data_IF_113036984292
#
_entry.id   IF_113036984292
#
_cell.length_a   1.000
_cell.length_b   1.000
_cell.length_c   1.000
_cell.angle_alpha   90.00
_cell.angle_beta   90.00
_cell.angle_gamma   90.00
#
_symmetry.space_group_name_H-M   'P 1'
#
loop_
_entity.id
_entity.type
_entity.pdbx_description
1 polymer ?
#
# COMPACT_ATOMS: atom_id res chain seq x y z
N UNK A 1 -1.72 22.15 -1.68
CA UNK A 1 -2.08 21.43 -2.93
C UNK A 1 -2.85 20.42 -3.17
N UNK A 2 -2.28 19.35 -2.22
CA UNK A 2 -3.28 18.07 -1.89
C UNK A 2 -4.04 17.98 -0.92
N UNK A 3 -3.73 18.39 -0.05
CA UNK A 3 -4.62 18.89 1.68
C UNK A 3 -5.62 19.85 1.10
N UNK A 4 -5.40 20.59 0.51
CA UNK A 4 -6.49 21.85 0.03
C UNK A 4 -7.68 21.32 -0.85
N UNK A 5 -6.82 20.22 -1.98
CA UNK A 5 -7.88 19.75 -3.21
C UNK A 5 -8.97 18.54 -2.27
N UNK A 6 -8.48 18.03 -1.58
CA UNK A 6 -9.13 17.06 -0.46
C UNK A 6 -9.94 17.59 0.65
N UNK A 7 -9.59 18.79 0.65
CA UNK A 7 -10.32 19.43 2.02
C UNK A 7 -10.05 18.49 3.25
N UNK A 8 -8.75 18.18 3.89
CA UNK A 8 -8.56 17.56 4.53
C UNK A 8 -8.28 18.25 5.90
N UNK A 9 -9.05 18.38 7.10
CA UNK A 9 -9.04 18.60 7.90
C UNK A 9 -7.64 18.83 8.99
N UNK A 10 -7.02 19.13 9.86
CA UNK A 10 -5.65 19.53 10.38
C UNK A 10 -5.37 18.56 10.40
N UNK A 11 -6.59 17.28 11.69
CA UNK A 11 -5.88 16.35 12.27
C UNK A 11 -5.69 15.24 10.97
N UNK A 12 -6.81 15.08 9.94
CA UNK A 12 -6.08 14.13 8.69
C UNK A 12 -4.96 14.47 8.21
N UNK A 13 -4.66 15.66 7.86
CA UNK A 13 -3.49 16.04 7.54
C UNK A 13 -1.99 15.59 8.73
N UNK A 14 -2.23 15.83 9.16
CA UNK A 14 -1.54 15.24 10.27
C UNK A 14 -0.86 13.99 10.52
N UNK A 15 -2.32 13.43 10.50
CA UNK A 15 -2.19 11.81 10.03
C UNK A 15 -1.48 11.04 8.73
N UNK A 16 -1.74 11.88 7.39
CA UNK A 16 -1.27 12.17 6.89
C UNK A 16 0.28 12.10 6.24
N UNK A 17 0.69 12.77 6.64
CA UNK A 17 2.28 13.25 7.25
C UNK A 17 2.76 12.52 8.17
N UNK A 18 2.23 11.85 8.98
CA UNK A 18 3.02 10.60 9.77
C UNK A 18 2.84 9.25 9.57
N UNK A 19 2.17 8.86 8.16
CA UNK A 19 1.85 7.95 7.44
C UNK A 19 2.97 7.47 6.27
N UNK A 20 3.48 6.23 6.79
CA UNK A 20 4.88 5.70 5.74
C UNK A 20 4.45 5.17 5.07
N UNK A 21 3.33 4.65 4.88
CA UNK A 21 2.36 4.17 3.63
C UNK A 21 2.33 5.29 2.57
N UNK A 22 1.60 6.77 2.76
CA UNK A 22 0.99 7.37 2.30
C UNK A 22 2.58 8.24 1.57
N UNK A 23 3.87 7.87 2.68
CA UNK A 23 4.74 8.61 2.27
C UNK A 23 5.86 7.57 1.07
N UNK A 24 5.70 6.80 1.70
CA UNK A 24 6.12 5.74 0.36
C UNK A 24 5.39 5.80 -1.38
N UNK A 25 3.88 6.04 -1.21
CA UNK A 25 2.85 6.29 -1.86
C UNK A 25 3.93 7.36 -3.05
N UNK A 26 3.93 8.08 -2.40
CA UNK A 26 4.15 9.70 -2.73
C UNK A 26 5.86 9.35 -3.22
N UNK A 27 6.48 8.72 -2.70
CA UNK A 27 7.97 9.24 -2.94
C UNK A 27 8.36 7.76 -4.21
N UNK A 28 7.84 6.66 -4.06
CA UNK A 28 7.99 5.86 -5.49
C UNK A 28 8.38 6.32 -6.92
N UNK A 29 7.32 7.71 -7.25
CA UNK A 29 7.40 7.92 -8.69
C UNK A 29 9.12 8.63 -8.69
N UNK A 30 9.18 9.28 -7.47
CA UNK A 30 11.14 9.94 -7.54
C UNK A 30 12.24 9.40 -7.76
N UNK A 31 12.20 8.11 -6.57
CA UNK A 31 13.09 7.59 -6.23
C UNK A 31 13.15 6.52 -7.88
N UNK A 32 12.06 5.82 -8.03
CA UNK A 32 11.70 5.26 -9.92
C UNK A 32 12.30 6.22 -10.58
N UNK A 33 13.01 7.56 -10.86
CA UNK A 33 13.04 8.68 -11.92
C UNK A 33 11.69 8.68 -13.01
N UNK A 34 10.90 8.53 -12.41
CA UNK A 34 9.39 8.62 -13.82
C UNK A 34 9.35 9.84 -14.53
N UNK A 35 9.28 10.11 -15.68
CA UNK A 35 9.44 10.98 -16.23
C UNK A 35 8.27 12.75 -15.96
N UNK A 36 7.61 12.02 -15.13
CA UNK A 36 6.37 12.92 -14.46
C UNK A 36 5.69 13.11 -13.15
N UNK A 37 7.27 12.41 -12.18
CA UNK A 37 6.67 11.99 -11.10
C UNK A 37 6.51 12.81 -10.06
N UNK A 38 6.07 13.83 -9.80
CA UNK A 38 5.33 14.66 -9.06
C UNK A 38 4.05 14.47 -9.35
N UNK A 39 3.38 14.87 -10.70
CA UNK A 39 2.03 14.30 -11.26
C UNK A 39 1.17 12.93 -10.86
N UNK A 40 2.34 11.81 -10.67
CA UNK A 40 1.97 10.58 -10.64
C UNK A 40 2.00 10.91 -9.33
N UNK A 41 3.02 10.56 -7.84
CA UNK A 41 3.06 10.89 -6.77
C UNK A 41 1.41 11.43 -5.98
N UNK A 42 0.63 12.53 -6.58
CA UNK A 42 -0.37 13.14 -6.78
C UNK A 42 -1.58 12.37 -6.74
N UNK A 43 -1.03 11.77 -7.74
CA UNK A 43 -2.19 10.70 -8.44
C UNK A 43 -2.68 9.68 -7.49
N UNK A 44 -1.85 8.68 -6.81
CA UNK A 44 -1.43 8.20 -6.19
C UNK A 44 -1.94 8.60 -4.58
N UNK A 45 -1.62 9.21 -4.32
CA UNK A 45 -1.41 9.57 -3.29
C UNK A 45 -3.22 9.79 -2.93
N UNK A 46 -3.66 10.68 -4.30
CA UNK A 46 -5.20 11.33 -3.76
C UNK A 46 -5.84 9.86 -3.49
N UNK A 47 -5.46 8.65 -4.44
CA UNK A 47 -6.35 7.33 -4.73
C UNK A 47 -6.28 6.72 -3.27
N UNK A 48 -5.07 7.13 -2.57
CA UNK A 48 -4.73 6.53 -1.52
C UNK A 48 -5.64 6.96 -0.22
N UNK A 49 -5.63 8.38 -0.05
CA UNK A 49 -6.78 9.26 0.88
C UNK A 49 -8.31 8.91 -0.05
N UNK A 50 -8.30 8.77 -0.72
CA UNK A 50 -9.42 8.31 -1.16
C UNK A 50 -10.24 6.69 -0.56
N UNK A 51 -9.36 6.00 -0.87
CA UNK A 51 -9.21 4.62 -0.27
C UNK A 51 -9.68 4.52 1.32
N UNK A 52 -9.08 5.49 2.29
CA UNK A 52 -9.04 5.71 3.71
C UNK A 52 -10.28 6.20 3.82
N UNK A 53 -10.78 7.22 2.98
CA UNK A 53 -12.30 8.27 3.81
C UNK A 53 -13.20 7.32 3.16
N UNK A 54 -13.35 6.61 2.13
CA UNK A 54 -14.38 5.39 1.36
C UNK A 54 -14.43 4.26 1.97
N UNK A 55 -13.43 3.47 2.76
CA UNK A 55 -13.47 1.92 2.80
C UNK A 55 -14.37 1.22 2.57
N UNK A 56 -15.88 1.55 2.82
CA UNK A 56 -16.81 0.71 2.28
C UNK A 56 -16.93 0.70 0.85
N UNK A 57 -16.33 1.19 -0.27
CA UNK A 57 -16.08 1.50 -1.14
C UNK A 57 -14.91 0.46 -2.04
N UNK A 58 -13.97 0.52 -0.98
CA UNK A 58 -12.77 0.03 -1.46
C UNK A 58 -12.16 -1.37 -0.61
N UNK A 59 -13.20 -1.82 0.55
CA UNK A 59 -12.98 -2.63 1.34
C UNK A 59 -12.90 -4.09 0.32
N UNK A 60 -12.47 -5.43 0.46
CA UNK A 60 -11.97 -6.55 -0.70
C UNK A 60 -13.44 -6.88 0.00
N UNK A 61 -13.89 -7.59 -1.26
CA UNK A 61 -15.28 -8.37 -1.55
C UNK A 61 -15.47 -9.57 -2.20
N UNK A 62 -16.46 -10.62 -2.06
CA UNK A 62 -16.15 -11.89 -2.51
C UNK A 62 -15.95 -11.64 -4.32
N UNK A 63 -16.56 -10.85 -4.69
CA UNK A 63 -16.74 -10.52 -6.38
C UNK A 63 -15.14 -10.39 -6.82
N UNK A 64 -14.29 -9.23 -5.18
CA UNK A 64 -12.69 -8.64 -5.60
C UNK A 64 -11.64 -10.06 -5.48
N UNK A 65 -12.06 -11.55 -5.54
CA UNK A 65 -11.34 -12.46 -5.38
C UNK A 65 -10.40 -12.61 -6.50
N UNK A 66 -9.30 -12.04 -6.71
CA UNK A 66 -7.94 -12.07 -7.49
C UNK A 66 -6.70 -11.85 -6.94
N UNK A 67 -5.85 -11.99 -7.54
CA UNK A 67 -4.51 -12.00 -7.04
C UNK A 67 -3.88 -10.59 -5.96
N UNK A 68 -3.29 -10.84 -5.62
CA UNK A 68 -2.52 -9.66 -4.23
C UNK A 68 -2.87 -8.13 -5.02
N UNK A 69 -1.80 -8.33 -5.93
CA UNK A 69 -1.47 -7.21 -6.26
C UNK A 69 -2.71 -6.51 -7.21
N UNK A 70 -3.60 -6.87 -7.64
CA UNK A 70 -5.34 -6.47 -8.36
C UNK A 70 -5.18 -5.44 -7.50
N UNK A 71 -5.33 -5.52 -5.63
CA UNK A 71 -5.62 -4.39 -4.90
C UNK A 71 -5.04 -3.14 -4.75
N UNK A 72 -3.50 -3.07 -5.31
CA UNK A 72 -2.88 -2.40 -5.61
C UNK A 72 -2.89 -1.35 -7.33
N UNK A 73 -3.89 -2.05 -7.83
CA UNK A 73 -3.85 -1.78 -9.47
C UNK A 73 -4.07 -0.28 -9.51
N UNK A 74 -4.43 0.19 -8.84
CA UNK A 74 -4.94 2.30 -8.73
C UNK A 74 -3.71 2.82 -8.60
N UNK A 75 -2.89 2.35 -7.78
CA UNK A 75 -1.68 3.07 -7.78
C UNK A 75 -0.59 1.86 -8.06
N UNK A 76 -0.56 1.37 -9.22
CA UNK A 76 0.49 0.72 -9.91
C UNK A 76 1.02 1.39 -11.01
N UNK A 77 0.37 2.45 -11.16
CA UNK A 77 0.77 3.30 -13.08
C UNK A 77 1.98 3.79 -13.01
N UNK A 78 3.02 3.42 -13.32
CA UNK A 78 4.59 4.65 -13.78
C UNK A 78 4.90 5.00 -14.96
N UNK A 79 4.43 6.10 -15.58
CA UNK A 79 4.96 6.54 -17.11
C UNK A 79 6.58 6.32 -16.44
N UNK A 80 7.26 5.35 -17.04
CA UNK A 80 8.68 5.29 -17.00
C UNK A 80 9.29 4.62 -16.31
N UNK A 81 10.49 4.81 -15.92
CA UNK A 81 11.60 5.19 -14.45
C UNK A 81 12.07 3.74 -14.29
N UNK A 82 12.88 3.53 -13.39
CA UNK A 82 13.51 1.99 -12.81
C UNK A 82 12.41 1.10 -12.38
N UNK A 83 12.10 0.03 -13.29
CA UNK A 83 11.19 -1.08 -12.88
C UNK A 83 11.47 -1.99 -11.53
N UNK A 84 12.38 -1.84 -11.46
CA UNK A 84 12.89 -2.23 -10.03
C UNK A 84 12.74 -1.96 -8.57
N UNK A 85 12.90 -0.77 -8.76
CA UNK A 85 12.64 0.10 -7.53
C UNK A 85 10.92 0.40 -7.53
N UNK A 86 10.55 0.29 -8.60
CA UNK A 86 8.95 0.49 -8.47
C UNK A 86 8.62 -0.79 -7.89
N UNK A 87 8.47 -1.93 -8.45
CA UNK A 87 8.42 -3.35 -8.06
C UNK A 87 8.76 -3.38 -6.67
N UNK A 88 9.78 -3.04 -6.26
CA UNK A 88 10.01 -3.07 -4.89
C UNK A 88 9.28 -2.56 -4.12
N UNK A 89 9.23 -1.06 -3.82
CA UNK A 89 8.22 -0.02 -3.48
C UNK A 89 6.67 -1.01 -3.25
N UNK A 90 5.84 -1.37 -4.75
CA UNK A 90 4.87 -2.29 -4.86
C UNK A 90 4.39 -3.64 -3.81
N UNK A 91 6.02 -4.21 -3.33
CA UNK A 91 5.99 -5.23 -2.99
C UNK A 91 5.45 -4.82 -1.36
N UNK A 92 6.35 -3.57 -1.02
CA UNK A 92 6.43 -3.08 0.52
C UNK A 92 4.79 -2.60 0.83
N UNK A 93 4.26 -2.69 -0.25
CA UNK A 93 2.96 -1.72 0.54
C UNK A 93 1.97 -3.13 -0.16
N UNK A 94 2.36 -3.92 -0.59
CA UNK A 94 1.50 -5.05 -0.59
C UNK A 94 1.61 -6.16 0.46
N UNK A 95 2.99 -6.21 1.39
CA UNK A 95 3.87 -6.68 3.03
C UNK A 95 2.69 -5.96 3.77
N UNK A 96 2.64 -4.76 3.65
CA UNK A 96 1.58 -3.80 4.53
C UNK A 96 0.27 -4.57 4.65
N UNK A 97 -0.06 -4.53 3.59
CA UNK A 97 -1.85 -4.88 3.39
C UNK A 97 -2.42 -5.82 4.01
N UNK A 98 -1.23 -7.05 3.65
CA UNK A 98 -1.49 -8.49 3.79
C UNK A 98 -1.06 -8.70 5.64
N UNK A 99 -0.60 -7.84 5.82
CA UNK A 99 0.03 -7.27 7.38
C UNK A 99 -1.72 -7.07 8.49
N UNK A 100 -1.90 -6.37 7.40
CA UNK A 100 -3.53 -5.50 7.47
C UNK A 100 -4.10 -6.82 7.88
N UNK A 101 -4.68 -7.67 6.79
CA UNK A 101 -5.42 -8.19 6.27
C UNK A 101 -5.48 -9.85 7.94
N UNK A 102 -3.97 -10.41 7.85
CA UNK A 102 -3.57 -11.30 9.22
C UNK A 102 -3.82 -10.24 10.52
N UNK A 103 -4.04 -9.18 10.64
CA UNK A 103 -4.00 -8.72 11.80
C UNK A 103 -5.83 -8.82 12.55
N UNK A 104 -6.38 -8.44 11.23
CA UNK A 104 -7.92 -8.44 11.53
C UNK A 104 -8.79 -9.60 11.48
N UNK A 105 -7.75 -10.54 11.23
CA UNK A 105 -8.60 -12.54 10.81
C UNK A 105 -9.87 -12.32 12.27
N UNK A 106 -8.84 -12.37 13.38
CA UNK A 106 -9.63 -12.58 14.57
C UNK A 106 -10.96 -11.74 14.77
N UNK A 107 -10.97 -10.62 14.66
CA UNK A 107 -11.98 -9.38 14.44
C UNK A 107 -12.86 -9.83 13.26
N UNK A 108 -12.30 -10.01 11.85
CA UNK A 108 -13.28 -10.15 11.17
C UNK A 108 -14.24 -11.10 11.32
N UNK A 109 -13.28 -12.74 11.73
CA UNK A 109 -13.93 -14.10 12.04
C UNK A 109 -14.79 -13.66 12.99
N UNK A 110 -15.27 -13.31 14.30
CA UNK A 110 -16.01 -12.67 15.07
C UNK A 110 -17.36 -11.95 14.46
N UNK A 111 -16.97 -11.07 13.29
CA UNK A 111 -18.18 -10.02 12.81
C UNK A 111 -18.76 -10.83 12.05
N UNK A 112 -18.34 -12.06 11.38
CA UNK A 112 -19.16 -12.38 10.17
C UNK A 112 -18.73 -11.55 9.13
N UNK A 113 -17.39 -10.81 9.46
CA UNK A 113 -16.90 -9.71 7.94
C UNK A 113 -16.23 -10.89 6.94
N UNK A 114 -16.57 -10.38 5.49
CA UNK A 114 -15.57 -11.19 4.86
C UNK A 114 -13.96 -11.42 4.92
N UNK A 115 -13.00 -12.14 4.80
CA UNK A 115 -11.78 -11.70 4.88
C UNK A 115 -11.11 -12.68 3.67
N UNK A 116 -10.58 -12.77 2.50
CA UNK A 116 -9.69 -13.17 1.57
C UNK A 116 -8.47 -14.62 1.97
N UNK A 117 -8.07 -14.05 3.24
CA UNK A 117 -7.51 -14.97 4.05
C UNK A 117 -7.81 -16.29 4.33
N UNK A 118 -9.28 -15.84 5.02
CA UNK A 118 -9.69 -17.11 6.21
C UNK A 118 -10.88 -18.02 4.78
N UNK A 119 -11.25 -16.83 4.42
CA UNK A 119 -11.33 -17.68 2.91
C UNK A 119 -9.95 -18.53 2.07
N UNK A 120 -9.38 -19.23 2.19
CA UNK A 120 -8.31 -19.34 1.45
C UNK A 120 -7.63 -19.10 0.38
N UNK A 121 -8.40 -18.06 -0.08
CA UNK A 121 -8.22 -17.00 -1.66
C UNK A 121 -6.57 -16.60 -1.42
N UNK A 122 -6.08 -15.97 -0.83
CA UNK A 122 -4.55 -15.70 -0.59
C UNK A 122 -3.79 -16.71 0.38
N UNK A 123 -2.92 -17.25 0.07
CA UNK A 123 -1.83 -17.90 1.01
C UNK A 123 -0.59 -17.19 1.55
N UNK A 124 -1.57 -16.45 2.73
CA UNK A 124 -0.45 -15.36 3.08
C UNK A 124 1.41 -15.68 3.09
N UNK A 125 1.20 -17.08 3.44
CA UNK A 125 2.62 -17.34 4.20
C UNK A 125 3.00 -17.75 3.09
N UNK A 126 3.31 -18.00 2.10
CA UNK A 126 3.78 -18.02 0.92
C UNK A 126 4.13 -16.72 0.37
N UNK A 127 2.83 -15.72 0.27
CA UNK A 127 3.06 -14.50 -0.74
C UNK A 127 4.17 -13.74 0.46
N UNK A 128 4.00 -13.59 1.61
CA UNK A 128 4.88 -12.99 2.36
C UNK A 128 6.33 -13.29 2.16
N UNK A 129 6.61 -14.52 2.24
CA UNK A 129 8.29 -15.15 2.07
C UNK A 129 8.44 -14.53 0.65
N UNK A 130 7.51 -14.92 -0.60
CA UNK A 130 7.98 -14.23 -2.02
C UNK A 130 8.31 -12.88 -1.87
N UNK A 131 7.40 -12.15 -1.47
CA UNK A 131 7.82 -10.57 -1.13
C UNK A 131 8.55 -10.14 -0.49
N UNK A 132 8.92 -10.32 0.65
CA UNK A 132 10.27 -10.26 1.61
C UNK A 132 11.71 -10.69 0.60
N UNK A 133 11.72 -11.71 0.10
CA UNK A 133 12.71 -11.47 -0.62
C UNK A 133 13.05 -11.11 -1.72
N UNK A 134 11.59 -10.52 -2.26
CA UNK A 134 12.05 -10.21 -3.89
C UNK A 134 12.85 -8.16 -3.12
N UNK A 135 11.92 -7.83 -2.23
CA UNK A 135 12.14 -6.49 -1.65
C UNK A 135 13.97 -6.69 -1.43
N UNK A 136 14.24 -7.70 -0.22
CA UNK A 136 15.77 -7.77 -0.49
C UNK A 136 16.45 -7.89 -1.69
N UNK A 137 16.23 -8.25 -2.66
CA UNK A 137 17.24 -8.68 -3.84
C UNK A 137 17.40 -7.00 -4.20
N UNK A 138 16.61 -6.15 -3.94
CA UNK A 138 16.77 -4.75 -4.69
C UNK A 138 17.16 -3.58 -3.84
N UNK A 139 18.39 -3.56 -2.86
CA UNK A 139 18.75 -2.64 -1.67
C UNK A 139 17.89 -1.03 -2.29
N UNK A 140 17.81 -0.17 -1.46
CA UNK A 140 17.25 1.23 -1.81
C UNK A 140 17.46 1.74 -0.13
N UNK A 141 18.17 2.22 0.21
CA UNK A 141 18.63 2.75 1.52
C UNK A 141 17.22 3.66 1.67
N UNK A 142 17.19 4.80 0.70
CA UNK A 142 16.11 5.55 0.60
C UNK A 142 14.75 5.01 0.91
N UNK A 143 14.53 4.14 -0.20
CA UNK A 143 13.33 3.67 0.20
C UNK A 143 13.12 2.50 2.06
N UNK A 144 14.16 2.41 2.35
CA UNK A 144 14.33 1.63 3.83
C UNK A 144 14.06 2.53 4.49
N UNK A 145 14.58 4.14 4.36
CA UNK A 145 14.33 5.01 5.36
C UNK A 145 12.94 5.40 5.92
N UNK A 146 12.31 5.45 4.36
CA UNK A 146 10.51 5.87 4.44
C UNK A 146 10.17 4.45 5.34
N UNK A 147 10.37 2.99 4.71
CA UNK A 147 9.62 2.02 4.76
C UNK A 147 10.55 0.78 4.49
N UNK A 148 10.95 0.19 5.42
CA UNK A 148 11.46 -1.19 5.49
C UNK A 148 10.82 -2.05 5.70
N UNK A 149 11.27 -3.48 5.39
CA UNK A 149 10.49 -4.75 5.42
C UNK A 149 10.09 -5.09 6.75
N UNK A 150 10.61 -4.53 8.52
CA UNK A 150 9.90 -4.71 9.61
C UNK A 150 9.05 -3.72 9.66
N UNK A 151 9.10 -2.50 9.53
CA UNK A 151 8.34 -1.36 9.41
C UNK A 151 6.74 -2.11 8.62
N UNK A 152 6.87 -2.70 7.33
CA UNK A 152 6.06 -2.95 6.25
C UNK A 152 5.31 -3.60 7.09
N UNK A 153 5.95 -5.39 8.14
CA UNK A 153 5.15 -6.22 8.14
C UNK A 153 4.41 -5.43 9.64
N UNK A 154 5.00 -4.31 10.67
CA UNK A 154 4.41 -3.76 11.39
C UNK A 154 3.43 -3.31 11.55
N UNK A 155 3.81 -2.31 10.59
CA UNK A 155 2.81 -1.13 9.77
C UNK A 155 1.30 -1.31 9.60
N UNK A 156 0.75 -0.49 9.61
CA UNK A 156 -1.30 -0.55 9.25
C UNK A 156 -1.12 0.17 7.76
N UNK A 157 -1.87 0.43 7.32
CA UNK A 157 -2.41 0.95 5.64
C UNK A 157 -2.59 2.14 6.00
N UNK A 158 -3.39 2.43 7.69
CA UNK A 158 -3.76 3.46 7.81
C UNK A 158 -2.57 4.37 8.54
N UNK A 159 -1.64 3.67 8.99
CA UNK A 159 -0.08 4.61 9.71
C UNK A 159 -0.35 3.71 11.02
#
# INVERSE_FOLDING_TARGET
>A
MVAEALRLTPGELERLRKNRVAELIGAIPALAECSDADRVAIQHVITYVAAMRLEEIFDHRREDDRPLAARLERISHFPGGNRKIIQRGMDLLTLVMISGYERSLVADRRKGVYNPVTSGVWDIDTERSRLIRAVRTVPSPEMDAILDVEGALRGSWNG
#
